data_IF_590738366085
#
_entry.id   IF_590738366085
#
_cell.length_a   1.000
_cell.length_b   1.000
_cell.length_c   1.000
_cell.angle_alpha   90.00
_cell.angle_beta   90.00
_cell.angle_gamma   90.00
#
_symmetry.space_group_name_H-M   'P 1'
#
loop_
_entity.id
_entity.type
_entity.pdbx_description
1 polymer ?
#
# COMPACT_ATOMS: atom_id res chain seq x y z
N UNK A 1 17.23 -14.06 15.05
CA UNK A 1 17.97 -13.46 13.72
C UNK A 1 17.81 -11.94 14.02
N UNK A 2 18.83 -11.18 13.56
CA UNK A 2 18.74 -9.66 13.79
C UNK A 2 17.98 -9.05 12.34
N UNK A 3 17.37 -8.28 12.50
CA UNK A 3 17.00 -7.65 11.04
C UNK A 3 17.72 -6.26 11.14
N UNK A 4 18.39 -5.97 12.03
CA UNK A 4 18.95 -4.13 12.39
C UNK A 4 18.11 -3.27 12.46
N UNK A 5 18.31 -2.21 12.72
CA UNK A 5 17.84 -1.06 12.53
C UNK A 5 16.77 -0.47 11.03
N UNK A 6 15.70 -0.89 11.24
CA UNK A 6 14.54 -0.44 10.11
C UNK A 6 14.09 1.17 10.41
N UNK A 7 14.77 1.66 9.10
CA UNK A 7 14.09 3.20 8.43
C UNK A 7 13.09 3.31 8.27
N UNK A 8 12.62 4.77 8.37
CA UNK A 8 11.34 5.55 7.96
C UNK A 8 11.67 5.46 6.00
N UNK A 9 10.55 5.47 5.20
CA UNK A 9 10.75 5.03 3.73
C UNK A 9 9.79 6.85 3.42
N UNK A 10 10.61 7.85 3.06
CA UNK A 10 9.79 9.09 2.96
C UNK A 10 10.53 9.60 1.47
N UNK A 11 9.85 10.21 0.76
CA UNK A 11 9.82 10.94 -0.47
C UNK A 11 10.87 10.17 -1.55
N UNK A 12 11.06 8.74 -1.55
CA UNK A 12 11.98 7.79 -1.93
C UNK A 12 12.89 7.69 -1.42
N UNK A 13 13.34 7.43 -0.05
CA UNK A 13 14.74 7.56 0.89
C UNK A 13 14.48 6.78 2.19
N UNK A 14 15.48 6.13 2.25
CA UNK A 14 15.50 5.69 3.84
C UNK A 14 15.71 6.53 4.66
N UNK A 15 15.52 7.23 5.78
CA UNK A 15 15.66 7.86 6.73
C UNK A 15 15.07 7.71 8.03
N UNK A 16 15.53 8.41 8.95
CA UNK A 16 15.90 8.28 10.61
C UNK A 16 14.98 8.91 10.87
N UNK A 17 14.40 8.93 12.58
CA UNK A 17 13.60 10.05 12.61
C UNK A 17 14.58 11.25 13.48
N UNK A 18 13.84 12.52 12.95
CA UNK A 18 14.25 13.46 13.19
C UNK A 18 14.71 13.88 15.04
N UNK A 19 13.53 12.63 15.62
CA UNK A 19 13.49 12.88 16.99
C UNK A 19 14.46 11.84 17.58
N UNK A 20 15.14 10.36 16.63
CA UNK A 20 16.02 10.14 17.37
C UNK A 20 15.36 8.73 17.94
N UNK A 21 13.98 8.41 18.08
CA UNK A 21 13.15 7.12 18.56
C UNK A 21 13.21 6.35 17.65
N UNK A 22 13.55 5.20 18.71
CA UNK A 22 13.44 4.23 17.91
C UNK A 22 12.25 3.13 19.12
N UNK A 23 11.45 1.93 18.40
CA UNK A 23 11.03 0.80 19.10
C UNK A 23 11.45 -0.37 18.52
N UNK A 24 11.76 -0.89 20.21
CA UNK A 24 12.25 -2.64 19.30
C UNK A 24 11.41 -3.33 19.32
N UNK A 25 11.15 -4.53 18.25
CA UNK A 25 10.44 -5.37 17.49
C UNK A 25 11.05 -6.68 18.45
N UNK A 26 9.80 -7.27 19.26
CA UNK A 26 10.23 -8.47 19.97
C UNK A 26 9.63 -9.78 19.13
N UNK A 27 10.22 -10.81 18.78
CA UNK A 27 9.44 -11.74 18.44
C UNK A 27 8.73 -12.69 19.11
N UNK A 28 7.75 -12.38 19.08
CA UNK A 28 6.38 -13.68 20.04
C UNK A 28 6.98 -14.77 20.26
N UNK A 29 7.77 -15.34 19.34
CA UNK A 29 8.38 -16.85 19.48
C UNK A 29 9.22 -17.23 20.16
N UNK A 30 10.33 -16.12 20.45
CA UNK A 30 11.65 -16.24 21.14
C UNK A 30 11.22 -15.21 22.28
N UNK A 31 11.19 -14.35 22.33
CA UNK A 31 11.23 -13.33 23.49
C UNK A 31 12.30 -12.51 22.95
N UNK A 32 12.81 -12.66 21.52
CA UNK A 32 14.22 -11.87 21.83
C UNK A 32 13.60 -10.91 20.43
N UNK A 33 14.96 -9.40 20.89
CA UNK A 33 14.68 -8.37 20.35
C UNK A 33 15.16 -8.98 18.84
N UNK A 34 14.45 -8.58 17.56
CA UNK A 34 14.95 -8.93 16.13
C UNK A 34 14.97 -7.81 15.92
N UNK A 35 14.54 -6.63 15.42
CA UNK A 35 14.96 -5.55 14.73
C UNK A 35 14.49 -4.05 16.11
N UNK A 36 14.71 -2.98 15.47
CA UNK A 36 14.95 -1.81 16.20
C UNK A 36 14.25 -0.66 14.46
N UNK A 37 12.72 -0.37 15.25
CA UNK A 37 11.78 0.39 14.48
C UNK A 37 12.51 1.81 14.80
N UNK A 38 12.38 2.77 13.67
CA UNK A 38 12.65 4.00 13.76
C UNK A 38 10.76 4.72 14.00
N UNK A 39 10.78 5.57 15.15
CA UNK A 39 9.47 5.82 15.20
C UNK A 39 9.14 7.13 14.91
N UNK A 40 8.35 7.47 13.69
CA UNK A 40 8.04 8.89 13.08
C UNK A 40 7.73 9.81 14.18
N UNK A 41 8.23 11.13 13.91
CA UNK A 41 7.86 12.49 14.77
C UNK A 41 6.72 12.90 14.38
N UNK A 42 6.43 13.93 14.85
CA UNK A 42 5.39 14.97 14.07
C UNK A 42 5.67 15.63 12.60
N UNK A 43 7.57 15.86 12.69
CA UNK A 43 7.98 16.55 11.71
C UNK A 43 8.14 15.21 10.87
N UNK A 44 8.44 14.52 10.96
CA UNK A 44 8.97 13.35 10.05
C UNK A 44 7.40 13.23 9.10
N UNK A 45 5.89 12.82 10.05
CA UNK A 45 4.68 12.88 9.55
C UNK A 45 4.44 13.82 8.37
N UNK A 46 4.63 14.88 9.28
CA UNK A 46 4.59 16.35 7.92
C UNK A 46 5.40 16.23 6.52
N UNK A 47 6.27 15.83 6.70
CA UNK A 47 7.21 15.88 5.64
C UNK A 47 6.87 14.41 4.34
N UNK A 48 6.73 13.41 5.33
CA UNK A 48 5.91 12.11 4.50
C UNK A 48 4.33 12.43 4.09
N UNK A 49 3.63 13.54 4.61
CA UNK A 49 2.72 13.98 3.95
C UNK A 49 2.96 15.18 2.26
N UNK A 50 3.58 16.01 2.86
CA UNK A 50 4.42 16.66 1.38
C UNK A 50 5.02 15.86 0.33
N UNK A 51 5.69 14.94 0.43
CA UNK A 51 6.30 14.48 -0.25
C UNK A 51 5.47 13.45 -0.73
N UNK A 52 4.15 12.86 0.02
CA UNK A 52 2.83 12.14 -0.20
C UNK A 52 2.32 12.80 -1.56
N UNK A 53 2.11 14.22 -1.22
CA UNK A 53 1.30 15.01 -1.88
C UNK A 53 1.61 15.37 -3.31
N UNK A 54 3.13 15.34 -3.07
CA UNK A 54 4.17 15.62 -4.87
C UNK A 54 3.77 14.15 -5.68
N UNK A 55 3.92 12.95 -4.78
CA UNK A 55 3.43 11.76 -5.40
C UNK A 55 2.29 11.49 -6.18
N UNK A 56 1.22 12.26 -5.30
CA UNK A 56 -0.13 12.16 -6.18
C UNK A 56 -0.04 13.21 -7.25
N UNK A 57 0.23 14.34 -7.28
CA UNK A 57 0.42 15.03 -8.46
C UNK A 57 1.06 14.05 -9.85
N UNK A 58 2.27 13.23 -9.40
CA UNK A 58 2.34 12.66 -10.48
C UNK A 58 1.70 11.40 -11.10
N UNK A 59 1.28 10.79 -9.84
CA UNK A 59 0.46 9.15 -9.97
C UNK A 59 -0.84 9.92 -10.47
N UNK A 60 -1.35 10.57 -10.55
CA UNK A 60 -2.80 11.11 -10.75
C UNK A 60 -2.82 11.55 -12.13
N UNK A 61 -1.93 11.54 -12.78
CA UNK A 61 -1.46 11.83 -14.44
C UNK A 61 -1.14 10.42 -14.63
N UNK A 62 -1.25 9.38 -14.32
CA UNK A 62 -0.92 8.31 -15.02
C UNK A 62 -1.87 7.41 -15.45
N UNK A 63 -1.57 7.06 -17.09
CA UNK A 63 -2.57 5.86 -17.38
C UNK A 63 -2.34 5.13 -16.86
N UNK A 64 -4.14 4.26 -17.23
CA UNK A 64 -4.11 2.84 -16.39
C UNK A 64 -3.24 1.77 -16.55
N UNK A 65 -2.59 1.96 -17.49
CA UNK A 65 -1.79 0.94 -18.26
C UNK A 65 -0.15 1.14 -17.32
N UNK A 66 0.28 2.68 -17.58
CA UNK A 66 1.35 2.76 -16.58
C UNK A 66 0.90 2.35 -15.14
N UNK A 67 0.32 2.46 -14.59
CA UNK A 67 -0.46 2.45 -13.20
C UNK A 67 0.07 0.82 -13.00
N UNK A 68 -0.89 -0.07 -14.10
CA UNK A 68 -0.39 -1.55 -13.53
C UNK A 68 1.15 -2.10 -14.47
N UNK A 69 1.94 -1.14 -15.01
CA UNK A 69 3.18 -1.51 -14.65
C UNK A 69 3.86 -0.99 -13.37
N UNK A 70 3.84 -0.29 -13.10
CA UNK A 70 4.18 -0.06 -11.62
C UNK A 70 3.99 -1.02 -10.54
N UNK A 71 2.74 -1.84 -10.41
CA UNK A 71 2.15 -2.81 -9.85
C UNK A 71 2.95 -3.99 -10.22
N UNK A 72 3.30 -4.20 -10.86
CA UNK A 72 3.62 -5.63 -11.67
C UNK A 72 5.40 -5.80 -11.56
N UNK A 73 5.76 -4.33 -11.14
CA UNK A 73 6.93 -4.48 -10.86
C UNK A 73 7.04 -4.28 -9.51
N UNK A 74 6.27 -4.04 -7.98
CA UNK A 74 6.58 -4.00 -7.08
C UNK A 74 5.62 -5.58 -6.62
N UNK A 75 4.98 -6.10 -7.95
CA UNK A 75 4.77 -7.91 -7.79
C UNK A 75 6.13 -8.70 -7.93
N UNK A 76 6.97 -8.11 -8.87
CA UNK A 76 8.12 -8.73 -9.03
C UNK A 76 9.07 -8.48 -8.21
N UNK A 77 8.68 -7.65 -7.46
CA UNK A 77 9.85 -7.29 -6.66
C UNK A 77 9.49 -8.13 -5.16
N UNK A 78 8.25 -8.35 -4.66
CA UNK A 78 8.02 -9.14 -3.88
C UNK A 78 7.88 -10.70 -4.14
N UNK A 79 8.27 -11.26 -5.20
CA UNK A 79 8.33 -12.99 -5.37
C UNK A 79 10.28 -12.51 -5.52
N UNK A 80 11.07 -11.59 -5.78
CA UNK A 80 12.52 -11.47 -6.03
C UNK A 80 12.86 -11.90 -4.44
N UNK A 81 12.31 -11.27 -3.45
CA UNK A 81 12.67 -10.85 -1.95
C UNK A 81 11.52 -12.39 -1.13
N UNK A 82 10.83 -12.96 -1.48
CA UNK A 82 10.21 -13.75 -1.48
C UNK A 82 10.51 -14.77 0.18
N UNK A 83 12.32 -14.55 0.02
CA UNK A 83 12.70 -15.28 1.43
C UNK A 83 13.00 -14.66 2.30
N UNK A 84 13.18 -12.99 2.20
CA UNK A 84 13.25 -11.90 3.28
C UNK A 84 12.17 -11.78 3.83
N UNK A 85 11.02 -11.43 3.19
CA UNK A 85 9.65 -11.52 3.58
C UNK A 85 9.10 -12.47 4.20
N UNK A 86 9.39 -14.03 4.10
CA UNK A 86 8.90 -14.91 4.67
C UNK A 86 9.90 -14.89 6.12
N UNK A 87 11.06 -14.88 5.71
CA UNK A 87 11.58 -14.98 7.60
C UNK A 87 11.14 -13.42 8.10
N UNK A 88 10.69 -12.59 7.61
CA UNK A 88 10.36 -11.31 8.59
C UNK A 88 8.73 -11.91 8.66
N UNK A 89 8.31 -11.84 7.74
CA UNK A 89 6.96 -12.93 8.96
C UNK A 89 7.14 -13.25 9.77
N UNK A 90 7.53 -14.54 10.01
CA UNK A 90 8.02 -15.75 11.14
C UNK A 90 8.35 -15.04 11.76
N UNK A 91 9.57 -14.17 12.25
CA UNK A 91 10.10 -13.72 13.35
C UNK A 91 9.44 -13.16 13.84
N UNK A 92 8.60 -11.69 13.27
CA UNK A 92 8.01 -11.15 13.45
C UNK A 92 6.63 -11.33 13.96
N UNK A 93 6.07 -12.19 13.58
CA UNK A 93 4.33 -12.55 13.79
C UNK A 93 4.17 -13.86 14.42
N UNK A 94 5.61 -14.68 14.46
CA UNK A 94 5.64 -15.87 15.39
C UNK A 94 4.68 -17.21 14.37
N UNK A 95 4.49 -16.75 13.09
CA UNK A 95 4.03 -17.54 12.61
C UNK A 95 4.62 -18.92 11.77
N UNK A 96 4.31 -20.21 11.69
CA UNK A 96 4.67 -21.17 11.03
C UNK A 96 5.34 -21.11 9.72
N UNK A 97 6.28 -21.39 9.21
CA UNK A 97 6.51 -21.40 7.95
C UNK A 97 5.91 -21.90 6.57
N UNK A 98 4.53 -22.62 6.83
CA UNK A 98 3.75 -23.08 6.20
C UNK A 98 2.73 -21.32 5.50
N UNK A 99 2.08 -20.73 6.91
CA UNK A 99 1.25 -19.64 6.91
C UNK A 99 2.15 -18.35 6.74
N UNK A 100 3.36 -18.51 6.81
CA UNK A 100 4.24 -17.20 6.22
C UNK A 100 4.04 -17.50 4.97
N UNK A 101 4.46 -18.66 4.41
CA UNK A 101 4.62 -19.03 2.85
C UNK A 101 3.12 -18.52 1.86
N UNK A 102 2.15 -19.08 2.78
CA UNK A 102 0.82 -18.43 2.49
C UNK A 102 0.31 -17.07 2.66
N UNK A 103 0.67 -16.23 3.71
CA UNK A 103 0.61 -14.71 3.44
C UNK A 103 1.56 -14.04 1.76
N UNK A 104 2.43 -14.63 1.17
CA UNK A 104 3.24 -14.23 0.03
C UNK A 104 2.81 -14.58 -0.69
N UNK A 105 2.18 -15.74 -0.80
CA UNK A 105 1.11 -15.96 -2.05
C UNK A 105 0.02 -14.94 -2.44
N UNK A 106 -0.61 -14.84 -1.03
CA UNK A 106 -1.89 -14.15 -0.81
C UNK A 106 -1.86 -12.69 -1.80
N UNK A 107 -0.62 -11.75 -1.42
CA UNK A 107 0.24 -10.68 -1.45
C UNK A 107 0.56 -10.69 -3.10
N UNK A 108 0.88 -11.48 -3.91
CA UNK A 108 1.17 -11.76 -4.86
C UNK A 108 0.11 -11.93 -6.07
N UNK A 109 -1.07 -12.69 -5.64
CA UNK A 109 -2.27 -13.18 -6.18
C UNK A 109 -2.90 -11.45 -5.44
N UNK A 110 -3.01 -10.72 -4.83
CA UNK A 110 -3.98 -9.75 -4.82
C UNK A 110 -3.12 -8.52 -5.92
N UNK A 111 -1.47 -8.44 -5.93
CA UNK A 111 -1.12 -7.69 -6.66
C UNK A 111 -0.92 -7.80 -8.17
N UNK A 112 -1.83 -9.13 -8.44
CA UNK A 112 -2.08 -9.53 -9.85
C UNK A 112 -3.84 -9.22 -10.34
N UNK A 113 -4.49 -9.70 -9.12
CA UNK A 113 -6.08 -9.62 -9.54
C UNK A 113 -6.54 -7.91 -9.20
N UNK A 114 -6.18 -7.51 -8.82
CA UNK A 114 -6.48 -6.01 -8.56
C UNK A 114 -6.17 -4.75 -9.90
N UNK A 115 -4.77 -5.06 -10.31
CA UNK A 115 -4.82 -4.07 -11.59
C UNK A 115 -5.80 -4.84 -12.65
N UNK A 116 -6.02 -6.19 -12.50
CA UNK A 116 -6.86 -6.90 -13.68
C UNK A 116 -8.73 -6.56 -13.53
N UNK A 117 -9.32 -6.30 -12.22
CA UNK A 117 -10.62 -5.52 -11.71
C UNK A 117 -10.66 -4.34 -12.22
N UNK A 118 -9.51 -3.53 -12.60
CA UNK A 118 -9.72 -2.54 -13.14
C UNK A 118 -9.83 -2.18 -14.60
N UNK A 119 -9.56 -2.69 -15.42
CA UNK A 119 -10.00 -2.91 -16.24
C UNK A 119 -11.05 -3.33 -16.70
N UNK A 120 -12.09 -3.80 -15.95
CA UNK A 120 -13.38 -3.82 -15.87
C UNK A 120 -14.37 -2.24 -15.47
N UNK A 121 -13.52 -1.27 -14.27
CA UNK A 121 -14.60 -0.58 -14.01
C UNK A 121 -14.41 0.59 -14.93
N UNK A 122 -15.86 0.66 -14.99
CA UNK A 122 -16.46 1.40 -16.33
C UNK A 122 -17.31 2.60 -15.60
N UNK A 123 -16.85 4.07 -16.15
CA UNK A 123 -18.05 4.94 -16.32
C UNK A 123 -19.66 4.57 -16.42
N UNK A 124 -20.57 5.33 -15.72
CA UNK A 124 -21.78 4.38 -16.49
C UNK A 124 -22.81 5.73 -16.31
N UNK A 125 -24.03 5.85 -17.79
CA UNK A 125 -24.44 6.51 -17.85
C UNK A 125 -26.02 6.52 -17.43
N UNK A 126 -26.85 6.94 -16.25
CA UNK A 126 -27.47 7.02 -15.05
C UNK A 126 -28.59 7.27 -16.16
N UNK A 127 -29.75 6.62 -16.20
CA UNK A 127 -31.20 7.30 -16.91
C UNK A 127 -32.07 8.82 -15.58
N UNK A 128 -32.10 9.80 -16.59
CA UNK A 128 -32.97 10.94 -16.07
C UNK A 128 -34.12 10.18 -16.82
N UNK A 129 -35.00 10.46 -15.64
CA UNK A 129 -36.59 10.06 -15.37
C UNK A 129 -37.66 10.93 -16.19
N UNK A 130 -36.61 12.34 -16.09
CA UNK A 130 -37.43 13.45 -16.93
C UNK A 130 -37.21 13.89 -18.23
N UNK A 131 -36.09 13.02 -18.64
CA UNK A 131 -35.19 13.70 -19.76
C UNK A 131 -34.70 14.45 -20.19
N UNK A 132 -34.43 15.61 -18.82
CA UNK A 132 -33.76 16.51 -19.30
C UNK A 132 -32.44 16.77 -19.27
N UNK A 133 -31.86 15.74 -18.72
CA UNK A 133 -30.42 15.91 -18.23
C UNK A 133 -29.99 14.39 -18.58
N UNK A 134 -28.27 14.44 -18.84
CA UNK A 134 -27.94 13.53 -18.91
C UNK A 134 -26.88 13.11 -17.64
N UNK A 135 -26.95 12.20 -17.18
CA UNK A 135 -25.86 11.40 -15.59
C UNK A 135 -25.32 10.85 -15.73
N UNK A 136 -23.47 10.93 -15.65
CA UNK A 136 -22.77 10.21 -15.44
C UNK A 136 -22.03 10.60 -14.60
N UNK A 137 -22.01 8.68 -13.95
CA UNK A 137 -20.68 8.43 -12.97
C UNK A 137 -19.61 8.06 -13.35
N UNK A 138 -18.50 9.38 -13.27
CA UNK A 138 -17.16 9.20 -13.27
C UNK A 138 -16.59 8.96 -11.66
N UNK A 139 -15.13 8.19 -12.21
CA UNK A 139 -14.20 8.06 -11.28
C UNK A 139 -13.25 9.21 -11.01
N UNK A 140 -12.92 9.73 -9.84
CA UNK A 140 -12.09 10.82 -9.76
C UNK A 140 -10.94 10.51 -8.72
N UNK A 141 -10.15 10.82 -8.48
CA UNK A 141 -8.80 11.11 -7.50
C UNK A 141 -9.49 11.56 -6.33
N UNK A 142 -9.12 10.84 -4.95
CA UNK A 142 -9.49 11.34 -3.93
C UNK A 142 -8.05 12.34 -3.14
N UNK A 143 -6.88 11.91 -3.83
CA UNK A 143 -5.52 12.61 -3.28
C UNK A 143 -5.02 11.53 -2.07
N UNK A 144 -4.05 11.92 -1.75
CA UNK A 144 -3.46 11.38 -0.13
C UNK A 144 -4.33 10.46 0.69
N UNK A 145 -3.95 9.18 0.81
CA UNK A 145 -4.64 8.42 1.34
C UNK A 145 -3.70 7.86 3.08
N UNK A 146 -4.00 8.11 4.03
CA UNK A 146 -3.18 7.26 5.13
C UNK A 146 -4.42 5.68 4.94
N UNK A 147 -3.42 4.66 4.94
CA UNK A 147 -3.75 3.81 5.05
C UNK A 147 -3.00 2.87 6.93
N UNK A 148 -3.60 2.50 7.59
CA UNK A 148 -3.28 2.00 9.07
C UNK A 148 -3.77 0.37 8.54
N UNK A 149 -3.25 -0.25 8.50
CA UNK A 149 -2.33 -1.87 8.51
C UNK A 149 -2.71 -2.39 9.91
N UNK A 150 -3.69 -3.39 9.49
CA UNK A 150 -4.10 -4.64 10.84
C UNK A 150 -2.46 -5.89 11.36
N UNK A 151 -2.16 -5.60 11.83
CA UNK A 151 -0.78 -6.59 12.54
C UNK A 151 -0.92 -7.96 12.29
N UNK A 152 -1.86 -8.70 11.92
CA UNK A 152 -2.63 -9.92 11.94
C UNK A 152 -2.15 -10.52 10.41
N UNK A 153 -1.88 -9.65 9.41
CA UNK A 153 -1.65 -10.28 7.84
C UNK A 153 -0.89 -8.79 7.51
N UNK A 154 0.39 -8.30 8.12
CA UNK A 154 0.68 -7.30 7.96
C UNK A 154 1.12 -6.68 6.02
N UNK A 155 2.02 -7.33 5.87
CA UNK A 155 2.31 -7.43 4.33
C UNK A 155 1.20 -7.71 3.57
N UNK A 156 -0.13 -8.49 3.42
CA UNK A 156 -1.40 -8.55 2.55
C UNK A 156 -1.63 -7.41 2.72
N UNK A 157 -1.82 -6.92 4.15
CA UNK A 157 -2.98 -5.20 4.34
C UNK A 157 -1.99 -4.57 3.44
N UNK A 158 -0.32 -4.34 3.43
CA UNK A 158 0.08 -3.54 2.57
C UNK A 158 -0.53 -3.87 0.82
N UNK A 159 -0.57 -5.22 0.63
CA UNK A 159 -0.82 -5.00 -0.90
C UNK A 159 -1.82 -4.59 -1.23
N UNK A 160 -3.47 -4.95 -0.19
CA UNK A 160 -5.00 -4.87 -0.63
C UNK A 160 -4.83 -3.09 -0.74
N UNK A 161 -4.36 -2.70 0.43
CA UNK A 161 -3.92 -1.12 0.28
C UNK A 161 -3.18 -0.39 -0.51
N UNK A 162 -2.05 -0.66 -0.88
CA UNK A 162 -1.32 -0.36 -2.33
C UNK A 162 -1.88 -0.40 -3.61
N UNK A 163 -2.70 -1.84 -3.86
CA UNK A 163 -3.00 -1.91 -5.01
C UNK A 163 -4.30 -1.35 -5.11
N UNK A 164 -5.30 -1.30 -4.51
CA UNK A 164 -6.61 -0.41 -4.55
C UNK A 164 -6.49 1.00 -4.81
N UNK A 165 -5.99 1.76 -3.82
CA UNK A 165 -5.51 2.85 -4.29
C UNK A 165 -4.67 3.39 -5.25
N UNK A 166 -3.57 2.57 -5.34
CA UNK A 166 -3.29 3.62 -6.62
C UNK A 166 -3.73 2.81 -8.02
N UNK A 167 -4.86 1.91 -8.16
CA UNK A 167 -5.05 1.47 -9.31
C UNK A 167 -6.63 1.94 -9.51
N UNK A 168 -7.95 2.04 -8.39
CA UNK A 168 -9.02 2.66 -8.29
C UNK A 168 -9.37 3.51 -7.76
N UNK A 169 -8.15 4.60 -7.06
CA UNK A 169 -8.46 5.86 -6.78
C UNK A 169 -10.26 6.02 -6.02
N UNK A 170 -10.06 6.19 -4.48
CA UNK A 170 -11.21 6.32 -3.92
C UNK A 170 -12.23 7.53 -5.03
N UNK A 171 -13.98 6.35 -5.33
CA UNK A 171 -14.22 7.28 -6.39
C UNK A 171 -14.99 8.09 -5.62
N UNK A 172 -15.19 9.50 -6.34
CA UNK A 172 -16.11 10.58 -5.76
C UNK A 172 -17.36 10.57 -6.86
N UNK A 173 -18.47 10.62 -6.58
CA UNK A 173 -19.79 10.41 -7.09
C UNK A 173 -19.71 11.82 -7.82
N UNK A 174 -19.97 12.61 -8.36
CA UNK A 174 -19.96 14.07 -8.92
C UNK A 174 -21.14 13.28 -10.46
N UNK A 175 -22.22 14.52 -9.99
CA UNK A 175 -23.16 14.70 -10.86
C UNK A 175 -22.75 15.56 -11.81
N UNK A 176 -23.22 15.67 -13.22
CA UNK A 176 -22.57 16.63 -14.22
C UNK A 176 -24.05 17.21 -14.80
N UNK A 177 -24.27 18.56 -14.38
CA UNK A 177 -26.14 18.59 -14.94
C UNK A 177 -25.61 19.70 -16.02
#
# INVERSE_FOLDING_TARGET
MDFGVKKMYIGGRLCESVAGTQKEIISPATGECIAKLCVASKEDTELALQEAQKGFEYWSKLSLSERNEWIAKLRNAVIAHKDELHYAVMYEMGKTWESADEDIDMIVDALEYYPNEMLRMRSQVLPDLQGSHTNILVHEPRGVVCAMLAWNFPILNVAYKLSLIHISEPTRHSLIS
#
